data_IF_058554462782
#
_entry.id   IF_058554462782
#
_cell.length_a   1.000
_cell.length_b   1.000
_cell.length_c   1.000
_cell.angle_alpha   90.00
_cell.angle_beta   90.00
_cell.angle_gamma   90.00
#
_symmetry.space_group_name_H-M   'P 1'
#
loop_
_entity.id
_entity.type
_entity.pdbx_description
1 polymer ?
#
# COMPACT_ATOMS: atom_id res chain seq x y z
N UNK A 1 -40.76 33.05 -70.10
CA UNK A 1 -39.22 32.93 -70.51
C UNK A 1 -38.71 33.80 -69.54
N UNK A 2 -37.98 33.76 -68.43
CA UNK A 2 -36.49 33.39 -67.30
C UNK A 2 -36.84 32.59 -66.30
N UNK A 3 -35.47 32.42 -66.67
CA UNK A 3 -34.34 31.63 -65.30
C UNK A 3 -33.87 32.79 -64.08
N UNK A 4 -34.08 32.41 -62.95
CA UNK A 4 -32.90 32.82 -62.01
C UNK A 4 -33.35 31.70 -60.63
N UNK A 5 -32.10 30.71 -60.78
CA UNK A 5 -32.36 30.16 -59.45
C UNK A 5 -30.90 30.72 -57.87
N UNK A 6 -31.65 31.88 -57.53
CA UNK A 6 -30.88 32.15 -56.15
C UNK A 6 -31.30 31.65 -55.01
N UNK A 7 -30.18 30.30 -54.48
CA UNK A 7 -29.78 30.05 -53.24
C UNK A 7 -29.92 31.09 -51.96
N UNK A 8 -30.73 31.01 -50.79
CA UNK A 8 -30.84 31.26 -49.83
C UNK A 8 -30.76 29.95 -48.40
N UNK A 9 -30.21 30.20 -47.73
CA UNK A 9 -30.00 28.88 -46.29
C UNK A 9 -31.26 28.27 -45.45
N UNK A 10 -31.22 27.54 -45.29
CA UNK A 10 -32.28 27.16 -43.92
C UNK A 10 -32.14 27.77 -43.00
N UNK A 11 -32.98 29.03 -42.50
CA UNK A 11 -32.19 29.55 -40.70
C UNK A 11 -33.26 28.64 -40.10
N UNK A 12 -32.31 28.36 -39.01
CA UNK A 12 -33.05 27.91 -37.69
C UNK A 12 -34.24 28.06 -37.44
N UNK A 13 -35.03 26.72 -36.90
CA UNK A 13 -35.81 26.67 -36.16
C UNK A 13 -36.11 25.50 -35.14
N UNK A 14 -35.43 26.33 -33.98
CA UNK A 14 -35.15 25.02 -32.39
C UNK A 14 -36.54 25.53 -31.96
N UNK A 15 -37.28 24.64 -31.64
CA UNK A 15 -38.50 24.25 -30.23
C UNK A 15 -38.60 22.64 -30.69
N UNK A 16 -38.76 22.01 -29.15
CA UNK A 16 -38.78 22.26 -27.73
C UNK A 16 -38.97 21.19 -26.78
N UNK A 17 -37.69 19.94 -27.24
CA UNK A 17 -37.82 18.75 -26.25
C UNK A 17 -37.19 18.75 -24.76
N UNK A 18 -37.80 19.76 -24.21
CA UNK A 18 -37.43 19.61 -22.86
C UNK A 18 -37.80 19.21 -21.63
N UNK A 19 -38.74 17.68 -22.10
CA UNK A 19 -39.57 17.21 -20.81
C UNK A 19 -39.26 15.98 -20.96
N UNK A 20 -37.59 15.12 -21.24
CA UNK A 20 -37.18 14.19 -20.99
C UNK A 20 -36.06 13.58 -20.53
N UNK A 21 -34.99 14.22 -20.14
CA UNK A 21 -34.45 13.92 -19.24
C UNK A 21 -34.52 13.39 -18.12
N UNK A 22 -35.39 14.01 -17.21
CA UNK A 22 -35.32 13.17 -15.95
C UNK A 22 -36.11 11.63 -16.13
N UNK A 23 -37.27 11.86 -17.01
CA UNK A 23 -38.17 10.64 -17.15
C UNK A 23 -37.17 9.40 -17.40
N UNK A 24 -35.87 9.48 -18.07
CA UNK A 24 -34.87 8.62 -18.36
C UNK A 24 -33.86 8.30 -16.88
N UNK A 25 -34.01 9.50 -16.33
CA UNK A 25 -32.85 9.23 -14.93
C UNK A 25 -33.78 8.77 -14.06
N UNK A 26 -35.20 8.90 -14.07
CA UNK A 26 -36.51 7.66 -12.71
C UNK A 26 -36.53 6.56 -13.64
N UNK A 27 -36.41 6.18 -15.06
CA UNK A 27 -36.44 4.61 -15.76
C UNK A 27 -35.29 4.05 -15.06
N UNK A 28 -33.78 4.56 -15.44
CA UNK A 28 -32.50 3.72 -14.88
C UNK A 28 -32.43 3.60 -13.66
N UNK A 29 -33.27 4.57 -12.53
CA UNK A 29 -33.39 4.43 -11.41
C UNK A 29 -34.03 2.68 -10.72
N UNK A 30 -35.39 3.23 -11.22
CA UNK A 30 -35.92 1.84 -11.19
C UNK A 30 -35.52 1.03 -11.41
N UNK A 31 -35.16 0.82 -12.66
CA UNK A 31 -34.60 -0.80 -13.06
C UNK A 31 -33.10 -1.05 -12.42
N UNK A 32 -32.21 -0.08 -11.68
CA UNK A 32 -31.71 -0.47 -10.74
C UNK A 32 -32.29 -0.92 -9.20
N UNK A 33 -33.59 -0.31 -8.97
CA UNK A 33 -34.55 -0.78 -8.09
C UNK A 33 -35.03 -2.40 -7.68
N UNK A 34 -35.29 -2.71 -9.26
CA UNK A 34 -36.12 -4.14 -9.47
C UNK A 34 -35.43 -5.19 -9.08
N UNK A 35 -33.40 -4.97 -9.79
CA UNK A 35 -32.97 -5.96 -9.66
C UNK A 35 -32.60 -6.05 -7.81
N UNK A 36 -33.13 -5.35 -7.06
CA UNK A 36 -32.73 -5.32 -5.42
C UNK A 36 -33.87 -5.88 -4.60
N UNK A 37 -34.23 -6.54 -5.45
CA UNK A 37 -35.39 -7.38 -4.63
C UNK A 37 -34.69 -8.78 -3.92
N UNK A 38 -33.57 -8.97 -5.07
CA UNK A 38 -32.19 -9.88 -4.14
C UNK A 38 -31.16 -8.91 -3.59
N UNK A 39 -30.74 -8.86 -2.10
CA UNK A 39 -29.72 -7.77 -2.04
C UNK A 39 -28.26 -8.77 -2.29
N UNK A 40 -28.44 -9.09 -3.42
CA UNK A 40 -26.83 -9.09 -3.63
C UNK A 40 -26.07 -8.22 -2.85
N UNK A 41 -24.99 -8.82 -2.27
CA UNK A 41 -24.37 -8.02 -1.41
C UNK A 41 -23.12 -7.19 -1.80
N UNK A 42 -23.41 -6.04 -2.19
CA UNK A 42 -22.11 -4.93 -2.79
C UNK A 42 -20.89 -5.19 -1.64
N UNK A 43 -20.93 -5.83 -0.81
CA UNK A 43 -19.79 -6.24 0.43
C UNK A 43 -18.93 -7.20 -0.73
N UNK A 44 -19.25 -7.80 -1.49
CA UNK A 44 -18.13 -8.84 -1.99
C UNK A 44 -17.21 -8.24 -3.06
N UNK A 45 -16.94 -6.89 -3.38
CA UNK A 45 -16.40 -6.02 -4.05
C UNK A 45 -15.67 -5.76 -3.09
N UNK A 46 -15.98 -5.06 -2.45
CA UNK A 46 -15.08 -4.29 -1.22
C UNK A 46 -14.83 -5.14 -0.08
N UNK A 47 -14.80 -6.56 -0.10
CA UNK A 47 -14.32 -6.92 0.85
C UNK A 47 -12.78 -7.69 0.34
N UNK A 48 -12.93 -7.88 -1.01
CA UNK A 48 -11.42 -8.56 -1.72
C UNK A 48 -10.59 -7.46 -2.09
N UNK A 49 -10.89 -5.86 -1.81
CA UNK A 49 -10.27 -4.75 -2.23
C UNK A 49 -9.56 -4.86 -1.30
N UNK A 50 -9.91 -4.53 0.32
CA UNK A 50 -9.21 -4.54 1.86
C UNK A 50 -7.87 -5.45 1.91
N UNK A 51 -8.19 -6.84 1.68
CA UNK A 51 -7.15 -7.88 1.66
C UNK A 51 -6.10 -7.57 0.37
N UNK A 52 -6.26 -7.20 -0.56
CA UNK A 52 -5.24 -7.43 -1.37
C UNK A 52 -4.30 -5.89 -1.14
N UNK A 53 -5.12 -4.84 -0.59
CA UNK A 53 -4.66 -3.65 0.36
C UNK A 53 -3.72 -4.21 0.95
N UNK A 54 -3.82 -5.17 2.13
CA UNK A 54 -2.89 -5.34 2.97
C UNK A 54 -1.96 -6.20 2.77
N UNK A 55 -2.05 -6.95 1.43
CA UNK A 55 -0.96 -7.75 1.02
C UNK A 55 -0.15 -7.05 -0.09
N UNK A 56 -0.10 -5.76 -0.57
CA UNK A 56 0.49 -5.14 -0.96
C UNK A 56 0.98 -3.78 -0.38
N UNK A 57 0.54 -3.85 0.78
CA UNK A 57 1.67 -3.54 2.17
C UNK A 57 2.61 -3.99 2.99
N UNK A 58 2.22 -5.33 3.11
CA UNK A 58 2.89 -6.23 4.05
C UNK A 58 4.64 -6.38 2.58
N UNK A 59 4.00 -6.96 1.30
CA UNK A 59 5.11 -6.73 0.42
C UNK A 59 6.21 -5.88 0.18
N UNK A 60 5.21 -4.47 0.83
CA UNK A 60 6.27 -3.30 0.78
C UNK A 60 6.94 -2.96 2.13
N UNK A 61 6.27 -3.51 3.31
CA UNK A 61 7.50 -3.66 4.55
C UNK A 61 8.34 -4.50 4.29
N UNK A 62 8.21 -6.05 4.00
CA UNK A 62 9.21 -6.79 3.98
C UNK A 62 10.43 -6.57 2.46
N UNK A 63 10.13 -5.54 1.35
CA UNK A 63 11.28 -4.91 0.73
C UNK A 63 11.79 -3.78 1.61
N UNK A 64 11.70 -3.15 2.22
CA UNK A 64 12.20 -2.09 2.95
C UNK A 64 13.07 -2.73 4.46
N UNK A 65 12.56 -4.12 5.06
CA UNK A 65 13.23 -4.89 5.91
C UNK A 65 14.47 -5.69 5.17
N UNK A 66 14.76 -6.30 3.95
CA UNK A 66 15.56 -6.76 3.40
C UNK A 66 16.13 -5.47 3.07
N UNK A 67 16.13 -4.19 2.62
CA UNK A 67 17.16 -3.16 2.87
C UNK A 67 17.55 -2.71 3.62
N UNK A 68 17.02 -2.82 5.29
CA UNK A 68 17.56 -3.08 6.36
C UNK A 68 18.21 -3.56 6.93
N UNK A 69 18.48 -4.55 6.45
CA UNK A 69 19.22 -6.34 6.72
C UNK A 69 20.36 -5.89 5.80
N UNK A 70 20.51 -5.56 4.64
CA UNK A 70 21.55 -4.80 3.85
C UNK A 70 22.40 -4.36 4.68
N UNK A 71 21.61 -2.96 4.81
CA UNK A 71 22.32 -2.02 5.84
C UNK A 71 23.13 -2.50 6.99
N UNK A 72 22.48 -3.54 7.81
CA UNK A 72 23.07 -3.92 8.59
C UNK A 72 24.07 -5.24 8.74
N UNK A 73 24.05 -5.49 7.81
CA UNK A 73 24.82 -6.30 7.35
C UNK A 73 26.13 -5.87 7.05
N UNK A 74 26.31 -4.90 5.98
CA UNK A 74 27.40 -4.38 5.35
C UNK A 74 27.92 -3.68 6.59
N UNK A 75 27.52 -2.93 8.00
CA UNK A 75 27.60 -2.65 9.19
C UNK A 75 28.46 -3.66 9.48
N UNK A 76 28.15 -4.77 9.59
CA UNK A 76 28.74 -6.05 10.50
C UNK A 76 29.92 -6.39 9.76
N UNK A 77 30.07 -5.96 8.63
CA UNK A 77 31.09 -6.36 7.78
C UNK A 77 32.24 -5.29 8.08
N UNK A 78 31.50 -3.72 8.13
CA UNK A 78 32.92 -3.06 8.35
C UNK A 78 33.54 -3.21 10.05
N UNK A 79 32.29 -3.32 10.69
CA UNK A 79 32.66 -3.66 12.41
C UNK A 79 33.83 -4.90 12.44
N UNK A 80 33.52 -6.08 11.82
CA UNK A 80 34.49 -7.46 11.68
C UNK A 80 35.51 -6.66 11.49
N UNK A 81 35.68 -5.52 10.19
CA UNK A 81 37.18 -5.09 9.66
C UNK A 81 37.95 -4.28 10.34
N UNK A 82 36.95 -4.03 11.85
CA UNK A 82 37.93 -2.85 12.89
C UNK A 82 37.82 -3.69 13.51
N UNK A 83 37.18 -4.71 14.20
CA UNK A 83 37.46 -5.55 15.30
C UNK A 83 39.28 -6.52 14.83
N UNK A 84 39.48 -7.14 13.33
CA UNK A 84 40.74 -7.61 13.32
C UNK A 84 41.72 -6.76 13.16
N UNK A 85 41.40 -5.17 13.49
CA UNK A 85 42.81 -4.48 13.42
C UNK A 85 43.38 -3.77 12.01
N UNK A 86 43.77 -2.96 12.23
CA UNK A 86 44.49 -2.05 11.01
C UNK A 86 45.34 -0.63 11.84
N UNK A 87 45.57 -0.09 10.49
CA UNK A 87 46.42 0.87 10.90
C UNK A 87 45.61 2.33 11.68
N UNK A 88 45.99 2.94 12.46
CA UNK A 88 45.22 4.11 12.94
C UNK A 88 44.44 4.96 12.05
N UNK A 89 44.67 4.98 10.95
CA UNK A 89 44.01 5.81 9.84
C UNK A 89 43.22 5.05 9.03
N UNK A 90 43.38 3.90 8.74
CA UNK A 90 42.43 2.94 8.23
C UNK A 90 40.78 2.53 9.61
N UNK A 91 41.50 2.37 10.73
CA UNK A 91 40.37 2.42 12.03
C UNK A 91 39.63 3.45 12.22
N UNK A 92 40.30 5.08 12.03
CA UNK A 92 39.77 6.17 11.82
C UNK A 92 38.75 6.20 10.47
N UNK A 93 38.97 5.77 9.58
CA UNK A 93 38.32 5.26 8.12
C UNK A 93 36.72 4.94 8.56
N UNK A 94 37.15 3.42 9.11
CA UNK A 94 36.35 2.52 9.32
C UNK A 94 34.84 3.12 9.82
N UNK A 95 35.41 4.01 11.76
CA UNK A 95 34.37 4.14 12.37
C UNK A 95 33.86 5.38 11.76
N UNK A 96 34.74 5.90 10.82
CA UNK A 96 33.60 7.11 10.16
C UNK A 96 32.60 6.22 9.23
N UNK A 97 32.81 5.54 8.67
CA UNK A 97 32.01 4.25 7.84
C UNK A 97 31.16 4.35 8.81
N UNK A 98 31.27 3.51 9.68
CA UNK A 98 30.60 2.57 10.41
C UNK A 98 29.54 3.68 11.13
N UNK A 99 29.76 4.96 11.27
CA UNK A 99 28.94 5.76 11.89
C UNK A 99 28.10 6.61 11.00
N UNK A 100 28.35 6.35 10.23
CA UNK A 100 27.60 7.23 8.09
C UNK A 100 26.45 5.65 8.27
N UNK A 101 26.89 4.55 8.50
CA UNK A 101 25.90 3.59 8.41
C UNK A 101 24.78 3.62 9.49
N UNK A 102 25.33 3.37 10.78
CA UNK A 102 24.24 3.81 11.89
C UNK A 102 23.17 4.94 11.38
N UNK A 103 23.83 6.26 10.63
CA UNK A 103 22.73 7.31 10.58
C UNK A 103 21.99 6.89 9.46
N UNK A 104 21.84 6.19 8.04
CA UNK A 104 21.04 5.68 7.75
C UNK A 104 20.32 4.62 7.93
N UNK A 105 20.88 3.67 8.64
CA UNK A 105 20.02 2.35 9.45
C UNK A 105 18.84 3.68 10.46
N UNK A 106 19.26 4.15 11.15
CA UNK A 106 18.22 5.21 12.18
C UNK A 106 17.22 5.82 11.20
N UNK A 107 17.49 6.70 10.04
CA UNK A 107 16.95 7.18 9.12
C UNK A 107 15.82 6.07 8.41
N UNK A 108 16.26 4.58 8.24
CA UNK A 108 15.23 3.99 7.30
C UNK A 108 14.14 3.56 8.57
N UNK A 109 14.79 3.09 9.63
CA UNK A 109 14.09 2.98 10.87
C UNK A 109 12.85 3.37 10.98
N UNK A 110 12.67 5.03 10.48
CA UNK A 110 11.74 5.60 10.90
C UNK A 110 10.27 5.14 9.79
N UNK A 111 10.77 5.18 8.98
CA UNK A 111 10.08 4.85 7.66
C UNK A 111 9.58 3.48 7.46
N UNK A 112 10.35 2.53 8.13
CA UNK A 112 9.82 1.10 8.61
C UNK A 112 8.78 1.33 9.48
N UNK A 113 9.24 1.75 10.97
CA UNK A 113 7.97 2.02 11.59
C UNK A 113 6.70 2.79 10.95
N UNK A 114 6.93 3.48 10.32
CA UNK A 114 5.81 4.34 9.65
C UNK A 114 4.60 3.07 8.77
N UNK A 115 5.85 2.29 8.57
CA UNK A 115 4.95 1.16 7.64
C UNK A 115 4.60 -0.16 8.30
N UNK A 116 4.91 0.12 9.60
CA UNK A 116 4.24 -0.96 10.32
C UNK A 116 3.43 -0.80 10.67
N UNK A 117 3.29 0.27 11.18
CA UNK A 117 1.66 0.99 11.95
C UNK A 117 0.57 1.17 10.71
N UNK A 118 0.69 1.12 9.16
CA UNK A 118 0.07 1.03 8.10
C UNK A 118 -0.40 -0.23 7.67
N UNK A 119 0.12 -1.60 8.02
CA UNK A 119 0.28 -2.79 7.56
C UNK A 119 -0.91 -2.77 9.41
N UNK A 120 -0.59 -2.70 10.35
CA UNK A 120 -1.60 -2.95 11.64
C UNK A 120 -3.15 -2.51 11.22
N UNK A 121 -2.79 -1.35 10.98
CA UNK A 121 -4.17 -0.47 10.41
C UNK A 121 -4.81 -1.22 9.98
N UNK A 122 -4.30 -1.87 8.56
CA UNK A 122 -4.88 -2.99 7.68
C UNK A 122 -5.79 -4.27 7.93
N UNK A 123 -4.75 -4.86 8.94
CA UNK A 123 -4.98 -6.02 9.62
C UNK A 123 -6.25 -5.26 10.43
N UNK A 124 -5.95 -5.04 11.47
CA UNK A 124 -7.17 -4.65 12.40
C UNK A 124 -8.76 -4.32 10.90
N UNK A 125 -8.21 -3.76 10.02
CA UNK A 125 -9.60 -3.82 9.40
C UNK A 125 -9.96 -4.89 8.58
N UNK A 126 -9.01 -5.92 8.35
CA UNK A 126 -9.53 -7.38 7.60
C UNK A 126 -9.78 -7.98 8.59
N UNK A 127 -9.22 -8.25 9.70
CA UNK A 127 -9.78 -8.94 11.11
C UNK A 127 -11.18 -8.74 11.60
N UNK A 128 -11.50 -7.43 11.37
CA UNK A 128 -13.24 -6.85 11.69
C UNK A 128 -13.79 -7.43 11.10
N UNK A 129 -13.54 -7.62 9.64
CA UNK A 129 -14.36 -8.15 8.44
C UNK A 129 -14.52 -9.50 8.16
N UNK A 130 -13.56 -10.27 9.02
CA UNK A 130 -12.70 -11.67 8.60
C UNK A 130 -14.29 -12.64 9.20
N UNK A 131 -15.33 -12.58 9.25
CA UNK A 131 -16.41 -13.12 10.06
C UNK A 131 -17.51 -13.30 9.03
N UNK A 132 -17.11 -11.93 8.15
CA UNK A 132 -18.44 -11.77 6.97
C UNK A 132 -17.85 -12.51 5.64
N UNK A 133 -16.53 -13.29 5.24
CA UNK A 133 -16.03 -13.40 4.14
C UNK A 133 -16.59 -15.13 4.33
N UNK A 134 -17.05 -15.93 2.95
CA UNK A 134 -16.82 -16.80 2.55
C UNK A 134 -16.14 -17.89 3.18
N UNK A 135 -16.08 -19.23 3.22
CA UNK A 135 -14.68 -19.98 3.76
C UNK A 135 -13.60 -19.60 3.30
N UNK A 136 -13.95 -19.82 2.08
CA UNK A 136 -12.34 -19.79 1.25
C UNK A 136 -11.69 -18.42 1.08
N UNK A 137 -12.43 -16.98 0.80
CA UNK A 137 -12.04 -15.70 1.19
C UNK A 137 -11.49 -15.86 2.58
N UNK A 138 -12.63 -16.49 3.69
CA UNK A 138 -11.37 -16.75 5.31
C UNK A 138 -10.05 -16.47 4.90
N UNK A 139 -9.71 -18.16 4.78
CA UNK A 139 -8.65 -18.87 4.80
C UNK A 139 -7.68 -17.82 3.76
N UNK A 140 -7.90 -17.50 2.64
CA UNK A 140 -6.99 -16.45 2.26
C UNK A 140 -6.64 -14.99 2.75
N UNK A 141 -7.90 -14.58 3.72
CA UNK A 141 -7.67 -13.79 4.74
C UNK A 141 -6.83 -13.82 5.71
N UNK A 142 -7.21 -15.18 6.37
CA UNK A 142 -6.41 -15.69 7.22
C UNK A 142 -5.07 -15.65 7.30
N UNK A 143 -4.24 -15.87 6.09
CA UNK A 143 -3.16 -16.38 5.41
C UNK A 143 -2.29 -14.75 5.33
N UNK A 144 -2.97 -13.86 5.03
CA UNK A 144 -2.34 -12.42 4.67
C UNK A 144 -2.54 -11.89 6.24
N UNK A 145 -2.85 -12.30 7.01
CA UNK A 145 -3.05 -11.91 8.43
C UNK A 145 -2.03 -12.47 9.56
N UNK A 146 -1.56 -13.31 8.92
CA UNK A 146 -0.27 -14.14 9.70
C UNK A 146 0.72 -13.76 8.73
N UNK A 147 0.85 -13.76 7.40
CA UNK A 147 2.24 -12.90 6.50
C UNK A 147 2.45 -11.54 7.49
N UNK A 148 1.37 -10.77 7.17
CA UNK A 148 1.71 -9.48 8.31
C UNK A 148 2.21 -9.56 9.19
N UNK A 149 1.43 -10.65 10.19
CA UNK A 149 2.03 -10.78 11.67
C UNK A 149 3.79 -11.59 11.51
N UNK A 150 4.27 -12.25 10.70
CA UNK A 150 5.27 -12.16 10.25
C UNK A 150 6.29 -11.22 10.35
N UNK A 151 6.12 -10.64 9.10
CA UNK A 151 6.75 -9.26 8.91
C UNK A 151 7.11 -8.23 9.74
N UNK A 152 5.55 -8.19 10.88
CA UNK A 152 5.84 -7.25 11.95
C UNK A 152 6.81 -7.89 13.06
N UNK A 153 6.77 -9.25 13.08
CA UNK A 153 7.68 -9.54 13.99
C UNK A 153 9.24 -9.51 13.71
N UNK A 154 9.19 -9.79 12.34
CA UNK A 154 10.54 -9.25 11.55
C UNK A 154 11.27 -7.90 12.28
N UNK A 155 10.18 -6.82 11.62
CA UNK A 155 10.80 -6.24 11.76
C UNK A 155 10.96 -5.32 13.35
N UNK A 156 9.89 -6.19 14.54
CA UNK A 156 10.54 -6.03 16.17
C UNK A 156 11.89 -6.58 16.18
N UNK A 157 11.87 -7.73 15.66
CA UNK A 157 13.34 -8.58 16.08
C UNK A 157 14.59 -7.91 15.15
N UNK A 158 14.44 -7.51 14.43
CA UNK A 158 15.50 -6.22 13.58
C UNK A 158 15.96 -5.18 14.21
N UNK A 159 14.82 -4.84 14.63
CA UNK A 159 15.12 -3.51 15.57
C UNK A 159 15.74 -3.56 17.32
N UNK A 160 15.03 -5.00 17.52
CA UNK A 160 15.93 -4.99 18.76
C UNK A 160 17.41 -5.26 18.58
N UNK A 161 17.86 -6.51 17.51
CA UNK A 161 18.82 -7.03 17.43
C UNK A 161 19.97 -5.58 16.88
N UNK A 162 19.46 -4.29 16.18
CA UNK A 162 20.35 -3.73 15.96
C UNK A 162 20.72 -2.36 17.51
N UNK A 163 19.66 -2.80 17.79
CA UNK A 163 19.62 -1.33 19.07
C UNK A 163 20.32 -2.20 20.57
N UNK A 164 20.45 -3.53 20.27
CA UNK A 164 21.60 -4.16 21.31
C UNK A 164 23.13 -4.07 20.65
N UNK A 165 23.09 -4.02 19.32
CA UNK A 165 24.40 -3.78 18.42
C UNK A 165 24.71 -2.19 18.91
N UNK A 166 23.81 -1.57 18.50
CA UNK A 166 24.34 -0.27 19.08
C UNK A 166 24.85 0.45 20.35
N UNK A 167 24.62 -0.06 21.57
CA UNK A 167 24.64 -0.06 22.95
C UNK A 167 25.88 -0.49 23.31
N UNK A 168 26.73 -1.29 22.46
CA UNK A 168 28.24 -1.86 22.42
C UNK A 168 28.76 -0.54 22.02
N UNK A 169 28.72 0.19 21.15
CA UNK A 169 29.36 1.36 20.79
C UNK A 169 29.47 2.53 21.31
N UNK A 170 28.84 2.84 22.11
CA UNK A 170 28.59 4.10 23.11
C UNK A 170 29.26 3.79 24.70
#
# INVERSE_FOLDING_TARGET
>A
MQRFIRVHSPSRGKMGTRRRPLLWVLLVAASLFIFTENPVPVSSVMVGGKRKALIKETKKLDKKLDKQQGYINEKRVLERQLDSGGSDREERSLRKKIKKKNKKIREKWSSIRKQVREVEKKMKKVQKKLGRYSDRKRGEAEDALRDADRAIARAHQLETDENNSSRRDD
#
